data_IF_422811489203
#
_entry.id   IF_422811489203
#
_cell.length_a   1.000
_cell.length_b   1.000
_cell.length_c   1.000
_cell.angle_alpha   90.00
_cell.angle_beta   90.00
_cell.angle_gamma   90.00
#
_symmetry.space_group_name_H-M   'P 1'
#
loop_
_entity.id
_entity.type
_entity.pdbx_description
1 polymer ?
#
# COMPACT_ATOMS: atom_id res chain seq x y z
N UNK A 1 4.10 12.73 4.57
CA UNK A 1 3.58 12.96 5.28
C UNK A 1 1.98 13.39 4.87
N UNK A 2 0.91 12.75 5.77
CA UNK A 2 -0.06 13.25 5.53
C UNK A 2 -0.90 14.13 6.72
N UNK A 3 -1.12 15.15 6.14
CA UNK A 3 -1.90 16.63 7.28
C UNK A 3 -3.41 16.17 7.17
N UNK A 4 -4.13 15.75 8.04
CA UNK A 4 -5.57 14.89 8.46
C UNK A 4 -6.39 15.91 9.06
N UNK A 5 -5.39 17.07 10.00
CA UNK A 5 -6.21 18.50 10.38
C UNK A 5 -5.74 19.68 10.33
N UNK A 6 -6.58 20.77 10.73
CA UNK A 6 -6.46 21.99 10.71
C UNK A 6 -5.96 22.33 11.99
N UNK A 7 -5.40 23.62 11.81
CA UNK A 7 -3.98 24.10 12.95
C UNK A 7 -5.18 24.34 14.37
N UNK A 8 -6.21 24.09 14.53
CA UNK A 8 -7.25 24.57 15.81
C UNK A 8 -7.50 23.00 16.45
N UNK A 9 -7.08 23.21 17.63
CA UNK A 9 -7.43 21.81 18.82
C UNK A 9 -8.66 22.06 19.06
N UNK A 10 -9.38 22.82 18.90
CA UNK A 10 -10.59 22.71 19.46
C UNK A 10 -11.95 23.03 18.18
N UNK A 11 -11.55 22.41 17.07
CA UNK A 11 -12.15 22.57 15.86
C UNK A 11 -11.79 21.66 15.04
N UNK A 12 -11.86 20.50 15.63
CA UNK A 12 -11.37 19.10 14.13
C UNK A 12 -12.28 19.28 12.95
N UNK A 13 -13.55 20.03 12.68
CA UNK A 13 -14.49 20.09 11.69
C UNK A 13 -13.75 20.99 10.61
N UNK A 14 -13.19 22.42 11.08
CA UNK A 14 -12.86 23.12 10.03
C UNK A 14 -11.09 22.92 9.76
N UNK A 15 -10.85 21.86 9.53
CA UNK A 15 -9.40 21.31 8.89
C UNK A 15 -9.28 21.87 7.67
N UNK A 16 -8.30 23.26 7.44
CA UNK A 16 -8.20 23.86 6.70
C UNK A 16 -6.70 23.22 5.80
N UNK A 17 -6.60 22.84 5.20
CA UNK A 17 -5.30 22.54 4.24
C UNK A 17 -4.75 20.90 4.90
N UNK A 18 -6.05 19.80 4.38
CA UNK A 18 -5.71 18.42 4.62
C UNK A 18 -4.79 18.35 3.63
N UNK A 19 -4.39 17.45 3.41
CA UNK A 19 -3.50 16.57 2.04
C UNK A 19 -2.49 15.56 2.42
N UNK A 20 -1.67 15.24 1.33
CA UNK A 20 -0.41 14.62 1.06
C UNK A 20 0.56 15.49 0.92
N UNK A 21 1.93 15.60 1.82
CA UNK A 21 3.11 16.34 1.64
C UNK A 21 4.09 15.94 1.47
N UNK A 22 5.19 16.15 0.68
CA UNK A 22 6.56 15.82 0.52
C UNK A 22 7.44 17.17 1.08
N UNK A 23 8.54 17.30 1.70
CA UNK A 23 9.67 17.86 1.96
C UNK A 23 11.24 17.12 2.08
N UNK A 24 12.23 18.00 1.14
CA UNK A 24 13.15 17.78 1.16
C UNK A 24 14.11 17.10 2.55
N UNK A 25 14.82 16.55 2.86
CA UNK A 25 15.46 16.02 4.22
C UNK A 25 16.48 16.56 4.54
N UNK A 26 16.72 18.10 3.64
CA UNK A 26 17.85 19.21 3.95
C UNK A 26 17.45 20.34 5.06
N UNK A 27 16.11 19.83 5.54
CA UNK A 27 15.62 20.73 7.01
C UNK A 27 15.66 22.35 6.70
N UNK A 28 15.46 22.48 5.40
CA UNK A 28 15.34 23.84 4.72
C UNK A 28 14.40 24.44 4.22
N UNK A 29 13.93 23.21 3.54
CA UNK A 29 13.11 23.72 2.50
C UNK A 29 11.46 23.32 3.16
N UNK A 30 10.40 24.30 2.83
CA UNK A 30 9.63 24.10 3.24
C UNK A 30 8.73 22.51 2.77
N UNK A 31 7.28 22.28 3.30
CA UNK A 31 6.43 20.68 3.19
C UNK A 31 5.65 21.37 1.78
N UNK A 32 5.72 20.87 0.22
CA UNK A 32 4.54 21.14 -0.72
C UNK A 32 3.58 20.13 -0.72
N UNK A 33 2.80 20.69 -1.21
CA UNK A 33 1.65 19.42 -0.98
C UNK A 33 1.25 18.74 -2.29
N UNK A 34 1.46 17.37 -2.57
CA UNK A 34 0.96 16.69 -3.72
C UNK A 34 0.31 16.01 -4.04
N UNK A 35 -1.08 15.92 -2.88
CA UNK A 35 -1.89 15.36 -3.19
C UNK A 35 -2.81 16.08 -2.07
N UNK A 36 -4.06 16.33 -2.63
CA UNK A 36 -5.61 17.01 -1.83
C UNK A 36 -5.96 16.22 -0.56
N UNK A 37 -5.70 14.68 -0.87
CA UNK A 37 -6.81 13.84 0.09
C UNK A 37 -5.28 12.35 -0.32
N UNK A 38 -5.58 11.38 0.72
CA UNK A 38 -5.32 10.31 0.71
C UNK A 38 -4.33 9.99 2.17
N UNK A 39 -4.13 8.93 2.03
CA UNK A 39 -2.97 8.53 3.66
C UNK A 39 -2.12 7.17 3.58
N UNK A 40 -1.44 6.92 4.12
CA UNK A 40 -0.47 6.15 4.08
C UNK A 40 0.43 5.86 3.01
N UNK A 41 1.54 7.17 2.63
CA UNK A 41 1.84 7.50 1.29
C UNK A 41 3.30 7.29 1.41
N UNK A 42 3.68 6.61 0.85
CA UNK A 42 5.03 5.42 -0.10
C UNK A 42 5.89 5.68 -0.44
N UNK A 43 6.78 5.92 -0.72
CA UNK A 43 7.86 5.94 -2.13
C UNK A 43 8.13 4.20 -2.18
N UNK A 44 8.38 4.10 -3.54
CA UNK A 44 9.11 2.97 -4.08
C UNK A 44 10.26 3.06 -5.02
N UNK A 45 10.61 2.83 -6.24
CA UNK A 45 11.63 2.90 -7.02
C UNK A 45 12.22 4.15 -7.58
N UNK A 46 10.92 5.05 -7.77
CA UNK A 46 10.61 6.00 -8.00
C UNK A 46 10.85 7.42 -7.40
N UNK A 47 11.56 8.19 -6.98
CA UNK A 47 11.51 9.29 -5.80
C UNK A 47 10.59 10.14 -6.84
N UNK A 48 10.44 9.91 -7.87
CA UNK A 48 9.21 11.57 -8.17
C UNK A 48 7.89 10.82 -8.23
N UNK A 49 7.76 9.73 -7.63
CA UNK A 49 6.38 8.79 -7.35
C UNK A 49 6.07 8.59 -6.35
N UNK A 50 5.02 9.12 -5.49
CA UNK A 50 4.58 8.33 -4.25
C UNK A 50 3.47 7.52 -4.64
N UNK A 51 3.20 6.59 -3.72
CA UNK A 51 1.59 5.37 -3.61
C UNK A 51 1.22 5.94 -2.52
N UNK A 52 -0.51 5.95 -2.60
CA UNK A 52 -0.97 6.42 -1.40
C UNK A 52 -2.54 5.71 -1.31
N UNK A 53 -3.38 5.77 -0.63
CA UNK A 53 -4.46 5.21 -0.38
C UNK A 53 -5.46 6.04 -0.16
N UNK A 54 -6.96 5.86 -1.04
CA UNK A 54 -7.97 6.44 -0.66
C UNK A 54 -8.85 5.43 -0.02
N UNK A 55 -9.78 6.07 1.02
CA UNK A 55 -10.70 4.54 1.29
C UNK A 55 -12.27 5.57 0.79
N UNK A 56 -13.21 4.50 0.48
CA UNK A 56 -14.65 5.26 0.05
C UNK A 56 -15.76 4.19 0.80
N UNK A 57 -16.22 4.69 1.38
CA UNK A 57 -17.21 4.11 2.25
C UNK A 57 -18.74 4.41 1.54
N UNK A 58 -19.19 3.04 0.97
CA UNK A 58 -20.62 2.74 0.27
C UNK A 58 -21.68 2.29 0.88
N UNK A 59 -21.75 2.34 2.11
CA UNK A 59 -22.75 2.31 3.53
C UNK A 59 -22.53 2.41 4.93
N UNK A 60 -23.22 1.57 5.85
CA UNK A 60 -22.83 1.76 7.00
C UNK A 60 -21.59 1.07 7.32
N UNK A 61 -21.31 -0.34 6.48
CA UNK A 61 -20.26 -1.44 7.09
C UNK A 61 -19.58 -1.71 5.94
N UNK A 62 -20.04 -0.94 4.41
CA UNK A 62 -19.13 -1.70 3.24
C UNK A 62 -18.52 -0.46 2.83
N UNK A 63 -17.15 -0.86 2.61
CA UNK A 63 -15.96 0.33 1.93
C UNK A 63 -15.15 -0.76 1.17
N UNK A 64 -14.22 0.61 0.42
CA UNK A 64 -13.33 0.13 -0.44
C UNK A 64 -12.07 0.80 -0.83
N UNK A 65 -10.85 0.45 -0.51
CA UNK A 65 -10.02 1.05 -0.70
C UNK A 65 -8.99 1.13 -2.12
N UNK A 66 -8.52 2.04 -2.69
CA UNK A 66 -7.82 1.94 -3.76
C UNK A 66 -5.79 2.55 -3.54
N UNK A 67 -5.79 2.16 -4.40
CA UNK A 67 -4.27 2.39 -4.53
C UNK A 67 -4.12 3.13 -5.41
N UNK A 68 -3.42 4.74 -4.75
CA UNK A 68 -3.14 5.35 -6.10
C UNK A 68 -1.32 6.01 -6.43
N UNK A 69 -1.03 5.92 -7.62
CA UNK A 69 -0.12 6.23 -8.04
C UNK A 69 -0.12 7.70 -8.50
N UNK A 70 0.46 8.28 -7.76
CA UNK A 70 0.85 9.95 -7.89
C UNK A 70 2.20 10.64 -7.92
N UNK A 71 2.59 11.60 -9.28
CA UNK A 71 3.33 11.97 -9.14
C UNK A 71 3.72 13.16 -8.11
N UNK A 72 5.07 13.90 -8.10
CA UNK A 72 5.28 14.44 -7.07
C UNK A 72 4.87 16.20 -7.61
N UNK A 73 4.93 15.97 -8.95
CA UNK A 73 4.74 17.46 -10.01
C UNK A 73 3.49 17.61 -9.77
N UNK A 74 2.24 16.59 -9.51
CA UNK A 74 0.62 16.93 -9.56
C UNK A 74 0.68 16.07 -10.89
N UNK A 75 1.40 16.19 -11.89
CA UNK A 75 0.86 15.72 -13.66
C UNK A 75 -0.06 14.20 -13.37
N UNK A 76 0.41 13.70 -12.61
CA UNK A 76 -0.54 11.88 -12.15
C UNK A 76 -1.12 11.56 -11.41
N UNK A 77 -2.00 11.26 -11.31
CA UNK A 77 -2.98 10.77 -9.93
C UNK A 77 -3.60 9.97 -10.10
N UNK A 78 -3.43 8.71 -10.39
CA UNK A 78 -4.40 7.71 -11.41
C UNK A 78 -4.31 5.98 -10.52
N UNK A 79 -5.64 5.85 -9.64
CA UNK A 79 -6.05 4.09 -9.54
C UNK A 79 -5.32 3.28 -9.95
N UNK A 80 -4.28 2.68 -9.39
CA UNK A 80 -3.97 1.53 -9.79
C UNK A 80 -4.17 0.10 -9.38
N UNK A 81 -4.63 -0.10 -8.28
CA UNK A 81 -5.64 -0.61 -7.64
C UNK A 81 -7.49 -0.44 -6.93
N UNK A 82 -7.64 -1.47 -6.18
CA UNK A 82 -9.53 -1.33 -5.66
C UNK A 82 -9.49 -2.50 -5.16
N UNK A 83 -9.17 -2.79 -3.77
CA UNK A 83 -9.98 -3.82 -3.11
C UNK A 83 -11.52 -3.18 -1.90
N UNK A 84 -12.06 -4.19 -2.13
CA UNK A 84 -13.51 -4.37 -0.93
C UNK A 84 -13.05 -4.78 0.39
N UNK A 85 -12.88 -4.08 1.67
CA UNK A 85 -12.87 -4.35 2.65
C UNK A 85 -11.29 -4.33 2.72
N UNK A 86 -10.63 -4.13 1.99
CA UNK A 86 -8.60 -4.00 2.03
C UNK A 86 -8.58 -2.72 3.15
N UNK A 87 -7.64 -3.46 3.78
CA UNK A 87 -7.50 -1.73 5.13
C UNK A 87 -6.04 -1.61 4.69
N UNK A 88 -4.85 -2.07 4.26
CA UNK A 88 -4.08 -1.62 3.81
C UNK A 88 -3.12 -1.59 2.96
N UNK A 89 -2.73 -1.34 1.85
CA UNK A 89 -1.69 -1.72 0.98
C UNK A 89 -0.48 -1.42 1.34
N UNK A 90 0.55 -2.14 0.89
CA UNK A 90 2.57 -2.20 0.76
C UNK A 90 3.31 -2.45 -0.38
N UNK A 91 3.76 -1.60 -1.31
CA UNK A 91 4.30 -1.31 -2.56
C UNK A 91 6.06 -1.67 -1.95
N UNK A 92 6.17 -2.88 -3.19
CA UNK A 92 7.73 -3.31 -2.62
C UNK A 92 8.40 -2.02 -2.68
N UNK A 93 9.47 -1.77 -2.35
CA UNK A 93 10.82 -0.92 -2.77
C UNK A 93 11.47 -0.70 -4.37
N UNK A 94 10.79 -2.35 -4.81
CA UNK A 94 11.32 -2.36 -6.22
C UNK A 94 10.44 -1.90 -7.14
N UNK A 95 9.21 -1.74 -6.34
CA UNK A 95 8.18 -1.66 -7.26
C UNK A 95 7.39 -2.66 -7.90
N UNK A 96 7.79 -3.95 -7.71
CA UNK A 96 7.55 -5.06 -8.51
C UNK A 96 6.25 -5.53 -7.96
N UNK A 97 5.99 -5.87 -6.67
CA UNK A 97 4.70 -6.42 -5.90
C UNK A 97 4.14 -5.70 -5.14
N UNK A 98 3.37 -6.24 -4.83
CA UNK A 98 1.98 -5.39 -4.14
C UNK A 98 1.45 -6.20 -3.31
N UNK A 99 1.46 -6.04 -2.08
CA UNK A 99 0.96 -6.63 0.10
C UNK A 99 -0.36 -5.98 -0.05
N UNK A 100 -1.52 -6.71 0.46
CA UNK A 100 -2.48 -5.94 1.08
C UNK A 100 -2.92 -6.61 2.12
N UNK A 101 -3.75 -6.18 2.81
CA UNK A 101 -4.93 -6.67 3.81
C UNK A 101 -6.35 -6.26 3.61
N UNK A 102 -6.80 -7.97 3.85
CA UNK A 102 -8.39 -8.15 3.09
C UNK A 102 -9.12 -8.91 4.32
N UNK A 103 -9.63 -8.12 5.02
CA UNK A 103 -10.36 -8.98 6.05
C UNK A 103 -9.32 -9.55 7.06
N UNK A 104 -8.31 -8.89 7.74
CA UNK A 104 -7.68 -9.14 8.91
C UNK A 104 -6.21 -10.05 8.31
N UNK A 105 -6.28 -10.65 6.80
CA UNK A 105 -5.72 -11.42 6.44
C UNK A 105 -4.37 -10.70 5.26
N UNK A 106 -3.62 -11.28 5.45
CA UNK A 106 -2.29 -10.70 4.57
C UNK A 106 -1.85 -11.62 3.06
N UNK A 107 -2.05 -10.52 2.06
CA UNK A 107 -1.79 -11.16 0.90
C UNK A 107 -0.56 -10.53 0.06
N UNK A 108 0.12 -10.92 -1.01
CA UNK A 108 0.58 -10.87 -2.22
C UNK A 108 0.62 -10.82 -2.87
N UNK A 109 0.87 -10.17 -3.98
CA UNK A 109 0.84 -10.50 -5.44
C UNK A 109 1.79 -8.95 -6.46
N UNK A 110 2.32 -10.08 -7.86
CA UNK A 110 2.77 -9.30 -8.73
C UNK A 110 2.22 -7.55 -8.66
N UNK A 111 2.82 -6.55 -9.01
CA UNK A 111 2.08 -5.00 -8.92
C UNK A 111 1.37 -5.13 -10.19
N UNK A 112 0.62 -4.44 -9.87
CA UNK A 112 -0.41 -4.44 -11.13
C UNK A 112 0.60 -3.05 -12.18
N UNK A 113 -0.08 -3.24 -13.47
CA UNK A 113 0.32 -2.40 -14.17
C UNK A 113 -0.49 -0.98 -14.47
N UNK A 114 0.13 0.20 -14.73
CA UNK A 114 -0.51 1.54 -14.92
C UNK A 114 -1.19 1.32 -15.91
N UNK A 115 -2.60 1.89 -16.12
CA UNK A 115 -3.56 2.30 -17.22
C UNK A 115 -5.15 1.82 -16.48
N UNK A 116 -5.13 0.27 -16.11
CA UNK A 116 -6.73 0.14 -16.08
C UNK A 116 -6.21 -0.35 -14.51
N UNK A 117 -7.46 0.17 -13.53
CA UNK A 117 -7.13 -0.04 -12.31
C UNK A 117 -7.72 -1.45 -12.01
N UNK A 118 -7.20 -2.21 -10.92
CA UNK A 118 -7.44 -3.70 -10.61
C UNK A 118 -8.10 -3.81 -10.07
N UNK A 119 -8.97 -4.70 -9.71
CA UNK A 119 -9.63 -5.26 -8.27
C UNK A 119 -8.60 -6.14 -7.87
N UNK A 120 -8.49 -5.93 -6.72
CA UNK A 120 -7.36 -7.06 -6.15
C UNK A 120 -8.13 -7.47 -4.96
N UNK A 121 -8.30 -8.94 -4.26
CA UNK A 121 -8.44 -9.20 -3.03
C UNK A 121 -8.26 -11.04 -3.56
N UNK A 122 -8.95 -11.70 -1.87
CA UNK A 122 -8.54 -12.90 -1.74
C UNK A 122 -8.80 -14.48 -2.86
N UNK A 123 -9.79 -13.95 -3.97
CA UNK A 123 -10.32 -14.30 -4.84
C UNK A 123 -9.89 -13.72 -6.08
N UNK A 124 -9.09 -12.35 -6.49
CA UNK A 124 -8.77 -11.86 -8.04
C UNK A 124 -7.99 -13.33 -8.50
N UNK A 125 -8.38 -13.15 -9.46
CA UNK A 125 -7.77 -14.14 -11.03
C UNK A 125 -7.41 -13.71 -11.72
N UNK A 126 -7.37 -11.86 -12.10
CA UNK A 126 -6.28 -11.46 -13.07
C UNK A 126 -5.22 -11.41 -13.20
N UNK A 127 -3.92 -11.47 -11.48
CA UNK A 127 -2.71 -12.07 -11.31
C UNK A 127 -3.00 -12.70 -10.24
N UNK A 128 -1.63 -13.48 -9.83
CA UNK A 128 -1.13 -14.40 -9.00
C UNK A 128 -1.60 -13.79 -7.93
N UNK A 129 -2.46 -14.18 -6.50
CA UNK A 129 -2.67 -13.53 -5.39
C UNK A 129 -2.16 -14.98 -4.37
N UNK A 130 -1.59 -15.04 -3.56
CA UNK A 130 -0.97 -15.19 -2.25
C UNK A 130 -1.39 -15.20 -0.90
N UNK A 131 -2.24 -15.69 -0.10
CA UNK A 131 -2.06 -15.64 1.45
C UNK A 131 -0.77 -16.24 2.10
N UNK A 132 -0.89 -15.09 3.12
CA UNK A 132 0.75 -15.38 3.51
C UNK A 132 0.39 -15.61 5.33
N UNK A 133 -0.35 -15.37 5.65
CA UNK A 133 -0.76 -15.91 7.21
C UNK A 133 -1.37 -17.17 7.00
N UNK A 134 -1.92 -17.68 8.26
CA UNK A 134 -3.13 -18.66 8.07
C UNK A 134 -4.25 -18.48 9.24
N UNK A 135 -3.95 -17.47 10.63
CA UNK A 135 -4.72 -16.40 10.97
C UNK A 135 -5.14 -15.58 10.61
N UNK A 136 -4.18 -14.68 11.34
CA UNK A 136 -4.44 -13.04 10.52
C UNK A 136 -2.91 -12.46 10.60
N UNK A 137 -2.48 -11.42 9.48
CA UNK A 137 -1.69 -10.47 9.92
C UNK A 137 -1.70 -9.29 9.64
N UNK A 138 -0.89 -8.73 10.14
CA UNK A 138 -1.16 -7.10 9.94
C UNK A 138 0.60 -6.26 9.62
N UNK A 139 0.55 -5.20 9.54
CA UNK A 139 1.42 -4.63 9.64
C UNK A 139 2.05 -4.57 8.70
N UNK A 140 1.75 -4.33 7.52
CA UNK A 140 2.66 -5.07 6.27
C UNK A 140 4.16 -4.39 5.85
N UNK A 141 5.23 -5.06 5.41
CA UNK A 141 6.34 -3.98 5.11
C UNK A 141 7.66 -5.01 4.33
N UNK A 142 8.09 -4.52 3.53
CA UNK A 142 8.99 -5.43 2.96
C UNK A 142 10.34 -5.38 3.02
N UNK A 143 11.35 -6.18 3.01
CA UNK A 143 12.99 -6.38 2.93
C UNK A 143 13.38 -4.88 2.49
N UNK A 144 14.54 -4.20 2.74
CA UNK A 144 14.97 -3.59 1.60
C UNK A 144 15.49 -3.94 0.47
N UNK A 145 15.39 -4.71 0.17
CA UNK A 145 15.97 -5.80 -0.86
C UNK A 145 14.82 -6.70 -1.59
N UNK A 146 13.60 -5.65 -0.99
CA UNK A 146 12.42 -6.50 -1.92
C UNK A 146 12.06 -7.78 -1.65
N UNK A 147 12.74 -8.63 -1.20
CA UNK A 147 12.81 -10.22 -1.69
C UNK A 147 11.81 -10.91 -0.37
N UNK A 148 11.33 -10.40 0.60
CA UNK A 148 11.08 -11.09 2.07
C UNK A 148 9.70 -9.87 2.08
N UNK A 149 8.80 -10.45 2.79
CA UNK A 149 7.64 -9.62 3.40
C UNK A 149 7.50 -10.05 4.88
N UNK A 150 7.66 -8.76 5.64
CA UNK A 150 6.82 -8.63 6.97
C UNK A 150 5.46 -8.33 7.54
N UNK A 151 5.25 -9.35 8.12
CA UNK A 151 3.53 -8.91 8.99
C UNK A 151 3.90 -9.37 10.02
N UNK A 152 3.09 -9.39 11.08
CA UNK A 152 2.65 -9.27 12.48
C UNK A 152 1.12 -10.15 12.93
N UNK A 153 0.94 -10.36 13.75
CA UNK A 153 -0.07 -11.18 14.70
C UNK A 153 0.03 -10.72 16.46
N UNK A 154 -0.33 -9.76 16.72
CA UNK A 154 -0.17 -9.52 18.37
C UNK A 154 1.38 -9.22 18.42
N UNK A 155 2.05 -10.08 19.05
CA UNK A 155 3.30 -9.75 19.98
C UNK A 155 4.56 -10.86 18.44
N UNK A 156 4.17 -11.23 17.84
CA UNK A 156 4.63 -12.28 16.88
C UNK A 156 4.91 -11.53 15.71
N UNK A 157 5.87 -11.87 15.01
CA UNK A 157 6.71 -11.56 13.63
C UNK A 157 6.73 -12.48 12.81
N UNK A 158 6.10 -12.12 11.59
CA UNK A 158 6.55 -13.41 10.94
C UNK A 158 7.23 -12.39 9.16
N UNK A 159 7.73 -13.77 8.50
CA UNK A 159 8.79 -13.16 7.62
C UNK A 159 8.41 -14.50 6.58
N UNK A 160 7.88 -13.96 5.26
CA UNK A 160 7.86 -14.94 4.27
C UNK A 160 8.58 -14.79 3.18
N UNK A 161 9.88 -15.30 2.13
CA UNK A 161 10.12 -15.04 1.30
C UNK A 161 9.32 -14.97 -0.02
N UNK A 162 9.73 -14.30 -1.19
CA UNK A 162 8.87 -14.55 -2.19
C UNK A 162 9.13 -15.67 -3.12
N UNK A 163 10.21 -16.18 -3.10
CA UNK A 163 10.76 -17.62 -3.52
C UNK A 163 9.91 -18.91 -3.11
N UNK A 164 9.33 -18.22 -2.01
CA UNK A 164 8.58 -19.33 -1.05
C UNK A 164 7.11 -19.39 -1.01
N UNK A 165 6.95 -18.33 -1.91
CA UNK A 165 5.50 -17.82 -2.34
C UNK A 165 5.28 -18.00 -3.37
N UNK A 166 6.33 -18.10 -4.71
CA UNK A 166 5.69 -18.05 -6.04
C UNK A 166 6.90 -18.57 -6.84
N UNK A 167 6.47 -19.99 -7.07
CA UNK A 167 7.39 -21.02 -8.19
C UNK A 167 8.20 -20.02 -9.47
N UNK A 168 7.86 -18.93 -10.12
CA UNK A 168 8.37 -18.17 -11.04
C UNK A 168 9.42 -17.01 -10.97
N UNK A 169 9.70 -16.98 -9.36
CA UNK A 169 10.45 -16.12 -8.28
C UNK A 169 11.76 -17.15 -8.62
N UNK A 170 12.94 -16.23 -9.13
CA UNK A 170 13.96 -16.81 -9.25
C UNK A 170 14.87 -17.27 -8.29
N UNK A 171 14.92 -18.55 -8.32
CA UNK A 171 15.89 -19.34 -7.01
C UNK A 171 14.59 -19.77 -6.08
N UNK A 172 13.36 -19.76 -6.78
CA UNK A 172 12.32 -20.59 -6.12
C UNK A 172 12.56 -22.02 -5.59
N UNK A 173 12.34 -23.37 -4.77
CA UNK A 173 12.34 -24.76 -5.12
C UNK A 173 11.40 -25.24 -5.86
N UNK A 174 11.92 -26.07 -6.56
CA UNK A 174 10.88 -27.45 -7.27
C UNK A 174 9.56 -27.31 -6.63
N UNK A 175 9.24 -27.62 -5.42
CA UNK A 175 8.27 -27.34 -4.84
C UNK A 175 8.03 -26.19 -4.06
N UNK A 176 7.23 -26.04 -3.53
CA UNK A 176 6.82 -24.52 -2.36
C UNK A 176 6.32 -25.04 -1.55
N UNK A 177 6.85 -24.73 -0.31
CA UNK A 177 6.28 -24.83 0.99
C UNK A 177 4.73 -25.05 1.01
N UNK A 178 4.32 -25.80 1.92
CA UNK A 178 2.80 -25.96 2.03
C UNK A 178 2.61 -25.33 3.37
#
# INVERSE_FOLDING_TARGET
FVKSRGGYLTSPWHGMETGVYVVPTDGKSIPRKVADDGSAPQFANDNDVIYLTRTKYTGEVDWSTSLFRVKLDRSEDVAIAKGDFVSAFSVSRDGKWLAFNERFHAYVMPMPLVGKTLTVGAKADALPVKQLDVNAGDYLHWSGDSQKIHFSLGDELFTTALTNTFGFVAGAPKELPK
#
